data_IF_663777889498
#
_entry.id   IF_663777889498
#
_cell.length_a   1.000
_cell.length_b   1.000
_cell.length_c   1.000
_cell.angle_alpha   90.00
_cell.angle_beta   90.00
_cell.angle_gamma   90.00
#
_symmetry.space_group_name_H-M   'P 1'
#
loop_
_entity.id
_entity.type
_entity.pdbx_description
1 polymer ?
#
# COMPACT_ATOMS: atom_id res chain seq x y z
N UNK A 1 -25.63 17.95 21.07
CA UNK A 1 -25.99 17.23 20.10
C UNK A 1 -26.37 18.48 19.14
N UNK A 2 -25.87 18.34 17.64
CA UNK A 2 -26.23 19.07 16.23
C UNK A 2 -26.10 18.14 15.71
N UNK A 3 -27.44 17.63 15.25
CA UNK A 3 -28.38 17.00 14.11
C UNK A 3 -27.49 16.95 13.04
N UNK A 4 -27.08 15.79 11.94
CA UNK A 4 -26.65 15.68 10.95
C UNK A 4 -27.38 16.00 9.75
N UNK A 5 -27.34 16.76 8.90
CA UNK A 5 -28.04 17.20 7.94
C UNK A 5 -28.22 16.00 7.02
N UNK A 6 -29.55 15.56 6.98
CA UNK A 6 -29.68 14.21 5.72
C UNK A 6 -29.97 14.51 4.01
N UNK A 7 -29.26 13.53 3.74
CA UNK A 7 -29.24 13.59 2.03
C UNK A 7 -28.90 14.88 1.37
N UNK A 8 -27.78 15.50 1.28
CA UNK A 8 -27.36 15.84 0.01
C UNK A 8 -27.33 14.66 -1.20
N UNK A 9 -28.21 14.89 -2.14
CA UNK A 9 -28.69 13.69 -3.13
C UNK A 9 -27.29 13.09 -3.88
N UNK A 10 -27.68 11.87 -4.99
CA UNK A 10 -26.49 11.37 -5.97
C UNK A 10 -26.03 12.76 -6.07
N UNK A 11 -24.43 12.82 -6.19
CA UNK A 11 -23.86 13.36 -7.00
C UNK A 11 -22.64 13.04 -8.39
N UNK A 12 -22.50 13.46 -9.04
CA UNK A 12 -21.47 12.85 -9.82
C UNK A 12 -20.28 13.26 -10.02
N UNK A 13 -19.15 12.83 -9.69
CA UNK A 13 -17.62 12.27 -9.37
C UNK A 13 -16.75 12.30 -11.03
N UNK A 14 -16.58 13.33 -11.46
CA UNK A 14 -15.67 13.12 -12.40
C UNK A 14 -14.20 13.65 -12.47
N UNK A 15 -12.66 12.77 -12.88
CA UNK A 15 -11.66 12.26 -12.80
C UNK A 15 -11.02 12.75 -13.94
N UNK A 16 -10.33 14.25 -13.85
CA UNK A 16 -9.30 14.54 -14.86
C UNK A 16 -7.81 13.72 -14.63
N UNK A 17 -7.07 13.97 -15.53
CA UNK A 17 -7.62 14.06 -17.18
C UNK A 17 -8.42 12.67 -17.79
N UNK A 18 -8.62 11.27 -17.52
CA UNK A 18 -9.05 10.04 -17.95
C UNK A 18 -10.58 10.11 -18.14
N UNK A 19 -11.07 11.14 -17.33
CA UNK A 19 -12.65 11.63 -17.89
C UNK A 19 -13.20 10.79 -17.31
N UNK A 20 -12.98 9.70 -16.56
CA UNK A 20 -13.76 8.70 -15.45
C UNK A 20 -14.79 9.09 -14.52
N UNK A 21 -15.93 8.55 -14.45
CA UNK A 21 -17.15 8.95 -13.81
C UNK A 21 -18.17 7.81 -12.87
N UNK A 22 -18.22 8.43 -12.29
CA UNK A 22 -19.26 7.77 -11.45
C UNK A 22 -20.23 8.46 -10.59
N UNK A 23 -21.10 7.76 -9.35
CA UNK A 23 -22.31 8.85 -8.66
C UNK A 23 -21.71 8.77 -6.87
N UNK A 24 -21.86 9.43 -6.42
CA UNK A 24 -22.10 8.73 -4.47
C UNK A 24 -23.52 8.67 -4.44
N UNK A 25 -24.02 7.73 -3.24
CA UNK A 25 -25.08 7.80 -2.43
C UNK A 25 -24.81 8.75 -1.42
N UNK A 26 -26.14 8.91 -1.09
CA UNK A 26 -26.21 9.94 0.12
C UNK A 26 -25.44 10.26 1.55
N UNK A 27 -24.55 10.60 1.49
CA UNK A 27 -23.57 10.26 2.96
C UNK A 27 -22.19 9.49 2.53
N UNK A 28 -22.13 8.98 1.42
CA UNK A 28 -21.48 8.02 1.03
C UNK A 28 -19.97 8.50 0.92
N UNK A 29 -18.30 8.71 1.35
CA UNK A 29 -16.88 9.13 0.79
C UNK A 29 -16.99 8.59 -0.74
N UNK A 30 -15.97 9.31 -1.59
CA UNK A 30 -15.80 9.29 -2.85
C UNK A 30 -14.96 8.22 -2.87
N UNK A 31 -14.02 7.90 -1.97
CA UNK A 31 -13.75 6.45 -1.97
C UNK A 31 -14.46 5.15 -2.38
N UNK A 32 -14.88 5.01 -1.36
CA UNK A 32 -16.50 4.23 -1.43
C UNK A 32 -17.02 4.19 -2.47
N UNK A 33 -17.84 5.37 -2.83
CA UNK A 33 -18.42 5.07 -4.58
C UNK A 33 -17.29 4.85 -5.37
N UNK A 34 -16.00 5.24 -5.64
CA UNK A 34 -15.64 4.70 -6.59
C UNK A 34 -15.03 3.20 -6.89
N UNK A 35 -14.56 2.63 -5.42
CA UNK A 35 -14.78 1.03 -5.44
C UNK A 35 -15.49 0.09 -5.95
N UNK A 36 -16.98 0.90 -5.16
CA UNK A 36 -18.36 -0.05 -5.61
C UNK A 36 -18.70 0.08 -6.38
N UNK A 37 -17.63 0.85 -7.76
CA UNK A 37 -18.43 1.26 -8.87
C UNK A 37 -16.71 0.52 -9.69
N UNK A 38 -16.30 0.46 -9.03
CA UNK A 38 -14.61 -0.08 -9.92
C UNK A 38 -13.93 0.84 -10.82
N UNK A 39 -14.61 2.01 -9.96
CA UNK A 39 -13.27 3.67 -10.42
C UNK A 39 -12.24 3.02 -9.68
N UNK A 40 -10.85 2.91 -10.14
CA UNK A 40 -9.48 3.09 -9.70
C UNK A 40 -9.44 4.75 -9.10
N UNK A 41 -9.23 4.87 -8.02
CA UNK A 41 -8.70 6.07 -7.41
C UNK A 41 -7.23 5.51 -6.63
N UNK A 42 -6.20 6.49 -6.51
CA UNK A 42 -5.74 6.49 -5.37
C UNK A 42 -6.33 6.49 -3.86
N UNK A 43 -5.72 5.15 -3.23
CA UNK A 43 -5.68 4.80 -1.92
C UNK A 43 -4.93 3.76 -0.93
N UNK A 44 -4.87 3.90 0.07
CA UNK A 44 -4.25 3.23 0.85
C UNK A 44 -5.29 2.39 2.10
N UNK A 45 -5.42 3.58 3.43
CA UNK A 45 -5.58 2.62 4.51
C UNK A 45 -7.33 2.76 4.43
N UNK A 46 -7.97 3.78 3.45
CA UNK A 46 -9.27 4.03 3.11
C UNK A 46 -9.59 5.01 4.94
N UNK A 47 -9.11 5.32 5.77
CA UNK A 47 -9.61 5.60 7.23
C UNK A 47 -8.68 7.17 7.40
N UNK A 48 -8.46 8.11 6.57
CA UNK A 48 -7.63 9.12 6.13
C UNK A 48 -6.60 9.14 7.35
N UNK A 49 -5.93 8.26 7.35
CA UNK A 49 -4.78 8.03 8.37
C UNK A 49 -3.24 8.08 7.20
N UNK A 50 -3.51 7.81 6.26
CA UNK A 50 -2.06 7.38 5.62
C UNK A 50 -2.18 8.76 4.17
N UNK A 51 -2.80 9.81 3.99
CA UNK A 51 -3.01 10.59 2.80
C UNK A 51 -2.54 9.69 1.32
N UNK A 52 -2.46 8.68 1.26
CA UNK A 52 -2.25 8.03 -0.08
C UNK A 52 -3.75 8.43 -1.15
N UNK A 53 -5.07 8.42 -0.56
CA UNK A 53 -5.58 9.20 -1.09
C UNK A 53 -6.35 10.56 -1.82
N UNK A 54 -5.20 11.27 -1.58
CA UNK A 54 -5.32 12.75 -1.62
C UNK A 54 -5.15 12.82 -2.95
N UNK A 55 -6.12 13.71 -3.80
CA UNK A 55 -6.30 14.34 -4.81
C UNK A 55 -6.77 15.98 -5.17
N UNK A 56 -6.25 16.49 -5.87
CA UNK A 56 -6.77 17.83 -5.80
C UNK A 56 -8.52 17.94 -6.42
N UNK A 57 -9.30 18.90 -5.61
CA UNK A 57 -10.45 19.35 -6.08
C UNK A 57 -10.62 20.60 -6.84
N UNK A 58 -10.74 20.02 -8.36
CA UNK A 58 -10.76 20.95 -9.75
C UNK A 58 -12.46 22.04 -8.97
N UNK A 59 -13.21 21.41 -9.29
CA UNK A 59 -14.92 21.76 -8.69
C UNK A 59 -15.65 21.33 -7.64
N UNK A 60 -16.61 21.72 -7.36
CA UNK A 60 -17.39 21.21 -6.05
C UNK A 60 -17.29 21.35 -4.66
N UNK A 61 -18.06 21.15 -3.99
CA UNK A 61 -18.10 21.13 -2.49
C UNK A 61 -17.92 19.81 -1.44
N UNK A 62 -17.01 19.21 -0.70
CA UNK A 62 -17.23 18.25 0.31
C UNK A 62 -17.13 18.92 1.68
N UNK A 63 -17.26 17.46 2.56
CA UNK A 63 -17.15 17.87 3.85
C UNK A 63 -16.26 16.53 4.14
N UNK A 64 -15.41 16.45 4.74
CA UNK A 64 -14.30 15.65 5.33
C UNK A 64 -14.85 15.48 6.86
N UNK A 65 -15.40 13.63 6.84
CA UNK A 65 -14.71 13.55 7.89
C UNK A 65 -13.99 12.81 9.19
N UNK A 66 -14.00 12.68 10.09
CA UNK A 66 -12.60 12.73 10.65
C UNK A 66 -11.41 12.01 10.20
N UNK A 67 -10.41 12.81 10.46
CA UNK A 67 -8.93 12.47 9.43
C UNK A 67 -7.87 13.24 10.47
N UNK A 68 -6.45 12.51 9.69
CA UNK A 68 -5.38 13.38 10.86
C UNK A 68 -4.82 14.68 10.08
N UNK A 69 -4.34 15.36 10.82
CA UNK A 69 -3.43 16.57 10.11
C UNK A 69 -2.72 16.60 9.25
N UNK A 70 -1.76 15.22 9.70
CA UNK A 70 -0.53 14.68 9.02
C UNK A 70 -0.80 14.29 7.74
N UNK A 71 -2.38 13.68 7.37
CA UNK A 71 -2.38 13.01 6.17
C UNK A 71 -3.43 14.44 5.45
N UNK A 72 -3.63 15.65 6.09
CA UNK A 72 -4.56 16.62 5.25
C UNK A 72 -4.32 17.75 5.98
N UNK A 73 -3.46 19.13 5.77
CA UNK A 73 -2.92 19.94 7.16
C UNK A 73 -4.37 20.93 6.37
N UNK A 74 -4.57 21.40 7.52
CA UNK A 74 -5.70 22.87 6.84
C UNK A 74 -4.87 23.67 5.65
N UNK A 75 -3.75 23.61 5.89
CA UNK A 75 -3.21 24.54 4.68
C UNK A 75 -3.57 23.81 3.50
N UNK A 76 -3.28 22.87 3.35
CA UNK A 76 -3.68 21.41 1.71
C UNK A 76 -5.09 22.16 1.14
N UNK A 77 -5.95 21.59 2.56
CA UNK A 77 -7.18 21.76 2.40
C UNK A 77 -7.68 23.02 2.05
N UNK A 78 -7.41 24.55 2.71
CA UNK A 78 -7.72 25.31 1.90
C UNK A 78 -7.10 25.59 0.46
N UNK A 79 -6.06 25.14 0.18
CA UNK A 79 -5.53 24.93 -1.34
C UNK A 79 -5.93 24.17 -2.08
N UNK A 80 -7.25 23.44 -1.81
CA UNK A 80 -8.02 22.57 -2.49
C UNK A 80 -8.06 21.17 -3.12
N UNK A 81 -6.90 20.39 -2.15
CA UNK A 81 -6.68 18.98 -1.31
C UNK A 81 -7.45 18.59 -0.76
N UNK A 82 -8.10 17.13 -0.78
CA UNK A 82 -9.01 16.53 -0.68
C UNK A 82 -8.62 15.18 -0.12
N UNK A 83 -9.24 14.48 0.89
CA UNK A 83 -8.91 13.04 1.20
C UNK A 83 -10.02 12.13 0.78
N UNK A 84 -10.11 11.85 -0.73
CA UNK A 84 -11.38 10.78 -1.16
C UNK A 84 -11.82 9.88 -0.16
N UNK A 85 -10.83 9.06 0.73
CA UNK A 85 -11.87 8.60 1.64
C UNK A 85 -12.21 8.99 2.41
N UNK A 86 -12.06 10.13 2.83
CA UNK A 86 -12.92 11.09 3.85
C UNK A 86 -13.71 12.39 3.90
N UNK A 87 -14.08 12.42 2.63
CA UNK A 87 -14.69 13.35 1.44
C UNK A 87 -16.27 12.63 1.18
N UNK A 88 -17.07 13.39 1.88
CA UNK A 88 -18.52 13.40 1.42
C UNK A 88 -18.94 14.33 0.85
N UNK A 89 -19.18 14.25 -0.39
CA UNK A 89 -19.42 15.56 -1.59
C UNK A 89 -20.98 16.36 -1.39
N UNK A 90 -21.01 17.26 -1.26
CA UNK A 90 -21.58 18.47 -1.05
C UNK A 90 -22.94 19.24 -2.25
N UNK A 91 -22.25 18.44 -3.51
CA UNK A 91 -22.20 19.15 -4.62
C UNK A 91 -21.74 17.98 -5.75
N UNK A 92 -22.11 18.18 -7.22
CA UNK A 92 -21.08 17.50 -8.01
C UNK A 92 -19.62 17.87 -7.96
N UNK A 93 -19.09 16.87 -8.07
CA UNK A 93 -17.09 17.16 -8.24
C UNK A 93 -16.44 17.11 -9.13
N UNK A 94 -15.36 17.77 -9.45
CA UNK A 94 -14.43 17.45 -10.20
C UNK A 94 -12.98 17.27 -10.03
N UNK A 95 -12.19 16.19 -9.73
CA UNK A 95 -11.10 15.93 -9.35
C UNK A 95 -10.17 16.05 -10.61
N UNK A 96 -8.70 15.92 -9.68
CA UNK A 96 -7.35 16.01 -10.99
C UNK A 96 -6.78 14.73 -10.33
N UNK A 97 -6.53 13.29 -10.83
CA UNK A 97 -5.90 12.58 -10.39
C UNK A 97 -5.28 11.66 -12.12
N UNK A 98 -3.94 12.07 -11.79
CA UNK A 98 -2.98 11.27 -12.81
C UNK A 98 -3.17 9.65 -12.66
N UNK A 99 -3.38 9.09 -11.27
CA UNK A 99 -3.44 7.87 -11.02
C UNK A 99 -4.12 7.03 -11.75
N UNK A 100 -5.63 7.39 -11.99
CA UNK A 100 -6.62 7.19 -12.38
C UNK A 100 -6.26 6.27 -13.84
N UNK A 101 -5.83 5.52 -14.16
CA UNK A 101 -5.32 4.66 -15.55
C UNK A 101 -6.53 4.07 -15.65
N UNK A 102 -6.37 3.55 -16.88
CA UNK A 102 -7.23 2.19 -17.61
C UNK A 102 -7.50 0.95 -17.21
N UNK A 103 -6.26 0.92 -16.40
CA UNK A 103 -6.24 -0.26 -15.86
C UNK A 103 -7.37 -0.64 -14.90
N UNK A 104 -8.64 -1.66 -15.39
CA UNK A 104 -9.88 -1.48 -14.30
C UNK A 104 -9.32 -2.43 -12.90
N UNK A 105 -10.44 -1.76 -12.31
CA UNK A 105 -10.01 -2.18 -10.56
C UNK A 105 -10.81 -3.54 -10.42
N UNK A 106 -9.86 -4.38 -10.25
CA UNK A 106 -10.79 -5.39 -10.27
C UNK A 106 -12.15 -5.55 -9.43
N UNK A 107 -13.25 -6.35 -9.39
CA UNK A 107 -14.39 -6.43 -8.48
C UNK A 107 -13.34 -7.04 -6.85
N UNK A 108 -13.79 -6.26 -5.77
CA UNK A 108 -13.90 -7.02 -4.78
C UNK A 108 -14.93 -7.78 -4.59
N UNK A 109 -14.29 -8.81 -3.73
CA UNK A 109 -14.80 -9.76 -3.30
C UNK A 109 -14.81 -11.08 -2.09
N UNK A 110 -15.84 -10.58 -1.08
CA UNK A 110 -15.52 -11.29 0.38
C UNK A 110 -15.40 -12.70 -0.21
N UNK A 111 -14.63 -13.44 0.57
CA UNK A 111 -14.34 -15.03 0.32
C UNK A 111 -13.70 -15.91 1.50
N UNK A 112 -14.41 -17.18 2.17
CA UNK A 112 -14.07 -17.88 2.68
C UNK A 112 -12.31 -18.24 2.47
N UNK A 113 -11.43 -18.22 3.41
CA UNK A 113 -10.43 -18.47 2.66
C UNK A 113 -9.23 -19.18 4.07
N UNK A 114 -8.76 -20.55 3.75
CA UNK A 114 -7.95 -21.77 4.49
C UNK A 114 -7.32 -21.22 4.86
N UNK A 115 -6.45 -20.57 6.06
CA UNK A 115 -4.75 -20.66 6.04
C UNK A 115 -4.29 -22.14 5.72
N UNK A 116 -3.33 -22.57 4.61
CA UNK A 116 -2.80 -23.16 3.80
C UNK A 116 -1.61 -23.68 4.69
N UNK A 117 -0.46 -23.02 4.94
CA UNK A 117 0.86 -22.82 5.39
C UNK A 117 0.83 -21.64 6.55
N UNK A 118 1.36 -21.92 7.41
CA UNK A 118 2.53 -20.79 8.14
C UNK A 118 3.96 -21.27 8.83
N UNK A 119 4.69 -19.89 8.62
CA UNK A 119 6.08 -20.60 8.52
C UNK A 119 6.34 -18.82 9.55
N UNK A 120 7.50 -19.55 10.41
CA UNK A 120 7.88 -18.42 11.07
C UNK A 120 9.37 -17.57 10.32
N UNK A 121 9.81 -16.76 10.10
CA UNK A 121 10.64 -16.16 9.46
C UNK A 121 11.24 -15.34 9.90
N UNK A 122 10.63 -14.80 11.05
CA UNK A 122 12.17 -13.59 11.79
C UNK A 122 11.39 -14.16 13.28
N UNK A 123 11.88 -13.91 14.11
CA UNK A 123 11.21 -13.50 15.79
C UNK A 123 9.96 -12.90 15.64
N UNK A 124 9.65 -12.01 15.03
CA UNK A 124 8.02 -11.39 14.83
C UNK A 124 7.65 -11.41 13.45
N UNK A 125 8.00 -11.96 12.63
CA UNK A 125 7.70 -12.19 11.16
C UNK A 125 6.57 -13.70 11.15
N UNK A 126 6.00 -13.74 10.67
CA UNK A 126 5.03 -15.17 9.84
C UNK A 126 5.00 -14.92 8.67
N UNK A 127 5.06 -15.65 7.51
CA UNK A 127 4.62 -15.59 6.21
C UNK A 127 3.54 -17.09 6.38
N UNK A 128 2.23 -16.01 5.97
CA UNK A 128 0.79 -17.26 5.71
C UNK A 128 0.38 -17.27 4.85
N UNK A 129 0.42 -18.55 4.38
CA UNK A 129 -0.68 -18.59 3.05
C UNK A 129 -2.15 -19.10 2.58
N UNK A 130 -2.66 -18.47 2.73
CA UNK A 130 -4.16 -18.48 2.28
C UNK A 130 -4.42 -19.95 0.51
N UNK A 131 -5.01 -20.34 1.64
CA UNK A 131 -5.66 -21.08 -0.02
C UNK A 131 -7.24 -20.55 -0.05
N UNK A 132 -7.55 -19.79 -1.22
CA UNK A 132 -8.99 -19.11 -1.93
C UNK A 132 -9.57 -20.24 -2.73
N UNK A 133 -11.38 -20.07 -2.09
CA UNK A 133 -12.01 -21.02 -2.79
C UNK A 133 -11.70 -21.21 -4.55
N UNK A 134 -12.07 -22.37 -4.78
CA UNK A 134 -11.79 -22.85 -6.20
C UNK A 134 -12.33 -21.99 -7.15
N UNK A 135 -13.37 -22.01 -6.84
CA UNK A 135 -14.62 -21.25 -7.43
C UNK A 135 -14.51 -19.69 -8.17
N UNK A 136 -13.41 -19.18 -6.96
CA UNK A 136 -13.21 -17.75 -6.92
C UNK A 136 -11.93 -17.35 -6.93
N UNK A 137 -11.78 -16.84 -8.41
CA UNK A 137 -9.98 -16.54 -8.99
C UNK A 137 -10.22 -14.96 -8.63
N UNK A 138 -9.21 -14.70 -7.02
CA UNK A 138 -9.03 -13.32 -6.58
C UNK A 138 -8.26 -12.68 -8.10
N UNK A 139 -8.74 -12.05 -8.87
CA UNK A 139 -7.94 -11.26 -9.55
C UNK A 139 -7.45 -10.20 -9.07
N UNK A 140 -5.94 -9.70 -9.20
CA UNK A 140 -5.62 -8.62 -8.02
C UNK A 140 -4.54 -8.48 -8.82
N UNK A 141 -3.76 -6.84 -9.05
CA UNK A 141 -2.17 -6.42 -9.36
C UNK A 141 -1.35 -6.72 -8.58
N UNK A 142 -0.11 -6.91 -8.74
CA UNK A 142 1.22 -6.89 -8.17
C UNK A 142 0.70 -5.98 -7.23
N UNK A 143 1.33 -6.22 -5.61
CA UNK A 143 1.10 -4.74 -4.69
C UNK A 143 -0.24 -4.50 -4.11
N UNK A 144 -0.98 -5.18 -4.48
CA UNK A 144 -2.40 -4.90 -3.64
C UNK A 144 -2.43 -5.56 -2.28
N UNK A 145 -4.01 -5.14 -1.67
CA UNK A 145 -3.58 -5.63 -0.30
C UNK A 145 -4.96 -6.70 0.16
N UNK A 146 -5.28 -7.06 0.51
CA UNK A 146 -7.44 -8.04 1.30
C UNK A 146 -7.01 -7.28 3.03
N UNK A 147 -8.55 -7.89 3.17
CA UNK A 147 -8.68 -7.58 4.64
C UNK A 147 -9.27 -8.54 5.35
N UNK A 148 -8.60 -8.84 6.35
CA UNK A 148 -9.14 -9.93 7.13
C UNK A 148 -10.42 -9.22 7.59
N UNK A 149 -11.78 -9.77 8.03
CA UNK A 149 -12.59 -9.22 9.03
C UNK A 149 -13.00 -10.44 9.96
N UNK A 150 -12.53 -9.88 11.09
CA UNK A 150 -12.42 -10.43 12.09
C UNK A 150 -14.13 -10.67 13.16
N UNK A 151 -14.18 -11.38 13.70
CA UNK A 151 -15.76 -11.52 14.51
C UNK A 151 -16.05 -10.41 15.42
N UNK A 152 -15.64 -9.46 15.39
CA UNK A 152 -15.87 -8.21 16.10
C UNK A 152 -16.40 -7.37 14.80
N UNK A 153 -16.14 -7.68 13.70
CA UNK A 153 -16.19 -6.55 12.47
C UNK A 153 -15.17 -5.65 12.28
N UNK A 154 -14.17 -5.85 13.22
CA UNK A 154 -12.64 -4.89 12.73
C UNK A 154 -11.93 -5.59 11.55
N UNK A 155 -11.35 -4.59 10.89
CA UNK A 155 -11.19 -4.98 9.66
C UNK A 155 -9.17 -5.00 9.92
N UNK A 156 -8.62 -5.96 9.23
CA UNK A 156 -6.94 -5.83 9.09
C UNK A 156 -6.53 -6.08 7.61
N UNK A 157 -5.85 -4.95 7.26
CA UNK A 157 -5.57 -4.93 6.17
C UNK A 157 -4.27 -5.66 5.87
N UNK A 158 -3.69 -6.72 5.01
CA UNK A 158 -2.21 -7.06 4.52
C UNK A 158 -2.10 -7.21 2.89
N UNK A 159 -0.88 -6.52 2.61
CA UNK A 159 -0.65 -6.85 1.37
C UNK A 159 -0.12 -7.65 0.92
N UNK A 160 -0.48 -8.32 -0.44
CA UNK A 160 -0.41 -9.67 -0.92
C UNK A 160 1.51 -9.80 -1.13
N UNK A 161 1.95 -10.80 -0.73
CA UNK A 161 3.58 -10.70 -1.18
C UNK A 161 3.71 -11.73 -2.56
N UNK A 162 2.75 -12.45 -2.58
CA UNK A 162 2.97 -12.99 -4.32
C UNK A 162 2.39 -12.56 -5.40
N UNK A 163 2.87 -12.65 -6.46
CA UNK A 163 2.28 -12.00 -7.85
C UNK A 163 1.19 -13.24 -8.14
N UNK A 164 -0.41 -12.42 -9.15
CA UNK A 164 -1.02 -12.74 -8.96
C UNK A 164 -1.32 -14.04 -10.20
N UNK A 165 -0.34 -14.42 -10.38
CA UNK A 165 -0.06 -16.08 -11.62
C UNK A 165 0.88 -16.78 -11.10
N UNK A 166 1.65 -16.32 -8.85
CA UNK A 166 2.25 -17.75 -8.58
C UNK A 166 1.66 -18.08 -7.46
N UNK A 167 0.58 -18.97 -8.00
CA UNK A 167 -0.14 -20.12 -7.45
C UNK A 167 -1.66 -19.78 -7.37
N UNK A 168 -2.87 -20.59 -6.89
CA UNK A 168 -4.36 -20.36 -6.68
C UNK A 168 -4.39 -19.45 -5.13
N UNK A 169 -3.59 -19.12 -4.38
CA UNK A 169 -3.61 -18.31 -3.10
C UNK A 169 -2.98 -17.46 -3.05
N UNK A 170 -2.69 -16.59 -1.90
CA UNK A 170 -2.06 -15.42 -1.80
C UNK A 170 -1.14 -15.58 -0.34
N UNK A 171 -0.03 -14.99 -0.70
CA UNK A 171 1.23 -15.17 0.44
C UNK A 171 1.02 -13.02 1.31
N UNK A 172 1.03 -13.91 2.29
CA UNK A 172 0.87 -12.45 3.59
C UNK A 172 2.32 -12.48 4.35
N UNK A 173 3.02 -11.30 4.52
CA UNK A 173 3.78 -11.47 5.56
C UNK A 173 3.31 -10.47 6.90
N UNK A 174 3.34 -10.89 8.02
CA UNK A 174 2.21 -11.11 9.40
C UNK A 174 3.39 -10.53 10.05
N UNK A 175 3.66 -9.01 10.69
CA UNK A 175 4.60 -8.78 11.78
C UNK A 175 3.77 -9.10 13.04
N UNK A 176 4.04 -9.49 14.02
CA UNK A 176 3.72 -9.52 15.73
C UNK A 176 3.81 -8.14 16.20
N UNK A 177 2.10 -7.32 16.39
CA UNK A 177 2.48 -6.73 17.06
C UNK A 177 1.58 -6.54 18.81
N UNK A 178 2.64 -6.92 19.38
CA UNK A 178 2.04 -7.13 20.96
C UNK A 178 0.78 -6.56 21.42
N UNK A 179 0.00 -7.02 21.67
CA UNK A 179 -1.48 -6.67 22.27
C UNK A 179 -2.16 -6.74 21.04
N UNK A 180 -1.98 -6.80 19.72
CA UNK A 180 -2.86 -6.98 18.06
C UNK A 180 -3.72 -7.60 18.18
N UNK A 181 -4.94 -7.66 18.50
CA UNK A 181 -5.85 -8.38 18.17
C UNK A 181 -6.02 -9.47 17.15
N UNK A 182 -5.53 -9.19 16.16
CA UNK A 182 -5.25 -9.97 14.94
C UNK A 182 -4.06 -10.95 15.21
N UNK A 183 -3.09 -9.99 14.78
CA UNK A 183 -1.20 -10.10 15.19
C UNK A 183 -0.90 -11.45 16.42
N UNK A 184 -1.27 -11.07 17.68
CA UNK A 184 -1.51 -12.12 18.91
C UNK A 184 -2.32 -13.67 18.13
N UNK A 185 -3.02 -13.41 17.80
CA UNK A 185 -4.06 -14.40 17.12
C UNK A 185 -2.90 -15.29 16.01
N UNK A 186 -2.18 -14.68 15.13
CA UNK A 186 -1.43 -15.24 14.46
C UNK A 186 -0.37 -15.91 15.02
N UNK A 187 0.75 -15.34 16.15
CA UNK A 187 1.35 -15.68 16.60
C UNK A 187 1.50 -16.65 17.66
N UNK A 188 0.13 -17.17 18.32
CA UNK A 188 -0.30 -18.09 19.27
C UNK A 188 -1.42 -19.10 18.96
N UNK A 189 -2.28 -18.65 18.51
CA UNK A 189 -3.96 -19.58 18.63
C UNK A 189 -4.29 -20.17 16.87
N UNK A 190 -3.49 -19.05 15.77
CA UNK A 190 -4.22 -19.37 14.51
C UNK A 190 -3.07 -21.07 14.07
N UNK A 191 -4.18 -21.89 13.34
CA UNK A 191 -3.48 -22.93 13.10
C UNK A 191 -3.78 -23.12 11.51
N UNK A 192 -2.96 -23.45 11.00
CA UNK A 192 -3.60 -24.77 9.44
C UNK A 192 -4.72 -25.20 9.24
N UNK A 193 -5.32 -25.15 8.15
CA UNK A 193 -6.89 -25.42 7.84
C UNK A 193 -7.66 -24.48 8.62
N UNK A 194 -7.09 -23.40 9.51
CA UNK A 194 -8.00 -22.24 10.11
C UNK A 194 -8.88 -21.26 8.92
N UNK A 195 -10.39 -21.61 9.26
CA UNK A 195 -10.98 -20.67 7.86
C UNK A 195 -11.39 -19.04 8.80
N UNK A 196 -11.23 -18.08 7.70
CA UNK A 196 -10.62 -16.74 7.74
C UNK A 196 -11.65 -16.09 6.81
N UNK A 197 -12.22 -15.08 7.28
CA UNK A 197 -13.39 -14.36 6.39
C UNK A 197 -12.03 -13.18 5.76
N UNK A 198 -12.21 -12.76 4.38
CA UNK A 198 -11.24 -12.18 3.74
C UNK A 198 -11.96 -11.38 2.38
N UNK A 199 -11.43 -10.07 2.16
CA UNK A 199 -12.25 -9.11 1.07
C UNK A 199 -11.29 -8.82 0.46
N UNK A 200 -11.29 -8.75 -1.04
CA UNK A 200 -10.35 -7.37 -2.09
C UNK A 200 -10.41 -7.85 -3.02
N UNK A 201 -9.68 -7.35 -3.89
CA UNK A 201 -8.38 -6.82 -3.87
C UNK A 201 -8.65 -5.31 -3.30
N UNK A 202 -7.80 -4.35 -2.86
CA UNK A 202 -7.71 -3.52 -2.48
C UNK A 202 -6.36 -2.80 -2.90
N UNK A 203 -6.24 -1.26 -2.71
CA UNK A 203 -5.01 -0.72 -3.31
C UNK A 203 -5.09 -0.27 -4.44
N UNK A 204 -4.61 0.78 -4.26
CA UNK A 204 -4.14 1.75 -5.91
C UNK A 204 -2.25 1.10 -5.87
N UNK A 205 -1.43 0.84 -4.58
CA UNK A 205 -0.33 0.59 -5.02
C UNK A 205 -0.17 -0.79 -6.14
N UNK A 206 0.40 -0.70 -6.77
CA UNK A 206 0.84 -1.65 -8.28
C UNK A 206 1.78 -1.10 -9.13
N UNK A 207 2.66 -1.60 -9.60
CA UNK A 207 3.47 -1.82 -10.79
C UNK A 207 2.76 -0.85 -12.49
N UNK A 208 2.91 0.08 -12.37
CA UNK A 208 2.86 1.15 -13.84
C UNK A 208 3.54 0.25 -15.06
N UNK A 209 2.86 0.03 -15.65
CA UNK A 209 3.43 -0.74 -16.85
C UNK A 209 3.46 0.00 -17.66
N UNK A 210 3.10 1.23 -18.07
CA UNK A 210 2.75 2.41 -19.02
C UNK A 210 4.04 2.88 -18.99
N UNK A 211 5.01 2.85 -17.88
CA UNK A 211 6.09 3.83 -17.89
C UNK A 211 7.14 2.72 -17.67
N UNK A 212 8.17 3.06 -18.49
CA UNK A 212 9.21 2.94 -18.93
C UNK A 212 10.75 3.68 -17.62
N UNK A 213 10.57 4.59 -17.09
CA UNK A 213 11.28 5.16 -16.25
C UNK A 213 11.84 3.75 -14.69
N UNK A 214 12.87 4.40 -14.41
CA UNK A 214 14.06 3.50 -13.87
C UNK A 214 13.20 3.35 -12.05
N UNK A 215 13.40 2.40 -11.48
CA UNK A 215 11.97 2.14 -10.64
C UNK A 215 13.36 2.35 -9.30
N UNK A 216 12.60 3.14 -8.13
CA UNK A 216 13.30 2.89 -6.74
C UNK A 216 12.18 2.45 -5.71
N UNK A 217 12.06 0.75 -5.49
CA UNK A 217 11.37 0.34 -4.62
C UNK A 217 12.48 0.25 -3.29
N UNK A 218 11.37 1.07 -2.61
CA UNK A 218 11.32 1.20 -1.00
C UNK A 218 10.67 0.40 0.00
N UNK A 219 11.31 -0.47 0.77
CA UNK A 219 10.54 -0.96 1.86
C UNK A 219 10.98 -1.33 3.41
N UNK A 220 10.45 -1.11 4.30
CA UNK A 220 11.01 -1.04 5.64
C UNK A 220 10.17 -1.99 6.22
N UNK A 221 10.45 -3.21 6.86
CA UNK A 221 10.13 -4.17 7.65
C UNK A 221 9.33 -4.94 7.10
N UNK A 222 7.95 -5.62 7.09
CA UNK A 222 6.87 -6.17 6.21
C UNK A 222 6.22 -5.48 5.19
N UNK A 223 6.96 -4.02 5.37
CA UNK A 223 6.36 -3.47 3.34
C UNK A 223 7.07 -3.94 2.43
N UNK A 224 8.36 -5.10 2.37
CA UNK A 224 8.93 -6.32 1.66
C UNK A 224 7.97 -6.90 1.06
N UNK A 225 6.27 -7.19 1.50
CA UNK A 225 5.69 -7.83 0.53
C UNK A 225 4.91 -7.66 -0.23
N UNK A 226 4.33 -6.49 -0.17
CA UNK A 226 3.86 -5.99 -1.81
C UNK A 226 5.45 -5.49 -2.38
N UNK A 227 6.53 -5.28 -2.07
CA UNK A 227 7.77 -5.45 -2.97
C UNK A 227 8.00 -6.51 -3.58
N UNK A 228 7.81 -7.58 -3.17
CA UNK A 228 8.18 -9.12 -3.37
C UNK A 228 7.01 -9.21 -4.26
N UNK A 229 5.76 -8.93 -4.40
CA UNK A 229 4.63 -9.46 -5.64
C UNK A 229 5.25 -8.26 -6.29
N UNK A 230 5.80 -7.39 -6.60
CA UNK A 230 5.86 -6.43 -7.81
C UNK A 230 7.23 -7.17 -8.51
N UNK A 231 8.29 -7.21 -7.83
CA UNK A 231 9.93 -7.98 -8.42
C UNK A 231 9.09 -9.68 -9.21
N UNK A 232 8.63 -10.26 -8.26
CA UNK A 232 7.67 -11.34 -9.04
C UNK A 232 7.13 -11.44 -10.28
N UNK A 233 6.16 -10.14 -10.35
CA UNK A 233 5.31 -9.77 -11.74
C UNK A 233 6.24 -9.22 -12.61
N UNK A 234 7.49 -8.57 -12.09
CA UNK A 234 8.16 -8.06 -12.92
C UNK A 234 9.03 -9.03 -13.91
N UNK A 235 9.73 -10.10 -12.87
CA UNK A 235 9.91 -11.35 -13.72
C UNK A 235 9.42 -12.20 -14.70
N UNK A 236 7.68 -12.56 -14.17
CA UNK A 236 7.16 -13.07 -15.11
C UNK A 236 6.51 -12.24 -16.79
N UNK A 237 6.61 -10.75 -16.45
CA UNK A 237 6.59 -10.24 -17.32
C UNK A 237 7.77 -10.04 -18.59
N UNK A 238 8.81 -10.46 -17.85
CA UNK A 238 10.03 -10.01 -19.02
C UNK A 238 10.40 -8.55 -18.18
N UNK A 239 9.71 -7.80 -17.56
CA UNK A 239 10.13 -6.21 -17.32
C UNK A 239 11.75 -5.65 -17.24
N UNK A 240 11.91 -5.09 -18.04
CA UNK A 240 13.45 -4.93 -18.35
C UNK A 240 13.67 -3.47 -17.60
N UNK A 241 13.03 -2.93 -16.92
CA UNK A 241 13.24 -1.46 -15.99
C UNK A 241 14.07 -1.43 -15.16
N UNK A 242 14.77 -0.58 -14.99
CA UNK A 242 15.79 -0.79 -14.03
C UNK A 242 14.94 -0.35 -12.62
N UNK A 243 15.70 -1.49 -12.05
CA UNK A 243 15.31 -1.18 -10.42
C UNK A 243 16.09 -1.58 -9.61
N UNK A 244 16.07 -0.36 -8.53
CA UNK A 244 16.95 -0.69 -6.81
C UNK A 244 15.68 -0.98 -5.92
N UNK A 245 16.26 -2.23 -5.29
CA UNK A 245 15.51 -2.25 -4.12
C UNK A 245 16.26 -1.78 -2.62
N UNK A 246 15.52 -0.71 -2.19
CA UNK A 246 16.37 -0.23 -0.71
C UNK A 246 15.61 -0.86 0.58
N UNK A 247 15.77 -1.80 0.94
CA UNK A 247 15.29 -2.34 2.34
C UNK A 247 16.26 -2.45 3.31
N UNK A 248 14.73 -1.77 4.47
CA UNK A 248 15.24 -0.83 5.50
C UNK A 248 14.99 -2.36 6.67
N UNK A 249 15.68 -1.94 7.77
CA UNK A 249 15.34 -3.08 8.70
C UNK A 249 15.92 -2.18 9.75
N UNK A 250 15.61 -2.41 11.36
CA UNK A 250 16.70 -2.03 12.57
C UNK A 250 17.59 -2.94 12.73
N UNK A 251 17.52 -3.97 12.64
CA UNK A 251 17.99 -5.43 13.15
C UNK A 251 18.92 -6.17 11.47
N UNK A 252 19.92 -6.85 11.27
CA UNK A 252 19.84 -7.61 10.04
C UNK A 252 18.98 -8.72 10.35
N UNK A 253 18.17 -8.75 11.56
CA UNK A 253 17.07 -9.97 10.94
C UNK A 253 15.72 -9.57 10.72
N UNK A 254 15.76 -8.24 10.84
CA UNK A 254 14.31 -7.57 9.92
C UNK A 254 14.30 -7.83 8.39
N UNK A 255 15.50 -8.07 7.69
CA UNK A 255 15.86 -8.72 6.38
C UNK A 255 15.18 -10.51 6.60
N UNK A 256 14.40 -10.50 6.74
CA UNK A 256 13.70 -11.88 7.19
C UNK A 256 13.90 -12.56 5.33
N UNK A 257 13.97 -12.33 4.56
CA UNK A 257 14.01 -12.92 3.43
C UNK A 257 15.03 -12.39 1.96
N UNK A 258 16.27 -12.09 2.73
CA UNK A 258 17.51 -11.16 2.48
C UNK A 258 18.22 -12.52 1.40
N UNK A 259 18.13 -13.86 2.09
CA UNK A 259 18.84 -15.39 0.37
C UNK A 259 17.68 -14.88 -0.57
N UNK A 260 16.37 -15.07 -0.32
CA UNK A 260 15.18 -15.19 -1.18
C UNK A 260 15.89 -13.84 -2.39
N UNK A 261 15.78 -12.51 -1.57
CA UNK A 261 16.20 -11.38 -2.84
C UNK A 261 17.79 -11.57 -3.33
N UNK A 262 18.31 -11.73 -2.90
CA UNK A 262 20.00 -12.64 -3.45
C UNK A 262 19.81 -13.49 -4.59
N UNK A 263 19.03 -14.44 -4.59
CA UNK A 263 18.93 -15.09 -5.41
C UNK A 263 17.94 -14.83 -6.55
N UNK A 264 16.84 -14.13 -6.51
CA UNK A 264 16.69 -13.11 -7.82
C UNK A 264 17.46 -12.17 -8.23
N UNK A 265 18.34 -11.99 -7.46
CA UNK A 265 19.42 -10.75 -8.40
C UNK A 265 19.90 -11.75 -9.85
N UNK A 266 20.64 -12.63 -9.54
CA UNK A 266 21.13 -13.83 -10.18
C UNK A 266 20.09 -14.30 -11.66
N UNK A 267 19.06 -13.62 -11.32
CA UNK A 267 17.57 -14.09 -12.53
C UNK A 267 17.24 -12.58 -12.92
N UNK A 268 17.97 -11.76 -12.38
CA UNK A 268 17.38 -10.32 -13.07
C UNK A 268 18.31 -9.73 -13.09
N UNK A 269 19.02 -9.68 -13.96
CA UNK A 269 20.97 -8.18 -14.29
C UNK A 269 19.87 -6.70 -14.01
N UNK A 270 18.87 -6.31 -14.06
CA UNK A 270 18.17 -4.77 -14.06
C UNK A 270 17.72 -4.54 -12.60
N UNK A 271 18.01 -5.51 -11.57
CA UNK A 271 17.55 -5.59 -10.32
C UNK A 271 18.74 -5.24 -9.42
N UNK A 272 18.86 -4.24 -8.36
CA UNK A 272 20.03 -4.00 -8.11
C UNK A 272 19.19 -4.34 -6.32
N UNK A 273 19.99 -4.35 -5.07
CA UNK A 273 19.24 -4.14 -3.58
C UNK A 273 20.57 -4.02 -2.66
N UNK A 274 20.52 -2.93 -2.11
CA UNK A 274 20.59 -2.07 -1.07
C UNK A 274 20.35 -2.40 0.60
N UNK A 275 20.32 -3.47 1.08
CA UNK A 275 19.67 -3.74 2.59
C UNK A 275 20.40 -2.36 3.61
N UNK A 276 19.71 -1.83 4.21
CA UNK A 276 20.11 -0.80 5.33
C UNK A 276 19.38 -0.82 6.38
N UNK A 277 20.49 -0.83 7.55
CA UNK A 277 20.21 -1.28 8.49
C UNK A 277 20.68 -0.16 9.54
N UNK A 278 19.68 0.28 10.07
CA UNK A 278 19.72 1.80 11.13
C UNK A 278 19.84 1.79 12.48
N UNK A 279 20.50 0.16 13.00
CA UNK A 279 20.56 0.14 14.58
C UNK A 279 21.31 -1.28 15.01
N UNK A 280 22.21 -1.81 14.03
CA UNK A 280 23.41 -2.71 14.04
C UNK A 280 23.96 -2.53 15.41
N UNK A 281 24.31 -3.57 16.42
CA UNK A 281 24.88 -3.47 17.85
C UNK A 281 26.44 -4.68 17.15
N UNK A 282 27.23 -4.37 17.43
CA UNK A 282 28.39 -5.14 16.90
C UNK A 282 28.20 -6.68 16.98
N UNK A 283 27.49 -7.69 17.63
CA UNK A 283 27.52 -8.92 17.71
C UNK A 283 26.74 -9.05 16.36
N UNK A 284 26.11 -7.86 15.95
CA UNK A 284 25.37 -8.22 14.24
C UNK A 284 26.45 -8.83 13.12
N UNK A 285 27.42 -8.02 13.33
CA UNK A 285 28.74 -8.22 12.43
C UNK A 285 27.86 -7.65 10.90
N UNK A 286 27.41 -6.48 10.94
CA UNK A 286 26.97 -6.25 9.95
C UNK A 286 27.97 -4.77 9.36
N UNK A 287 28.24 -5.13 7.96
CA UNK A 287 29.42 -4.67 6.95
C UNK A 287 28.53 -3.84 6.16
N UNK A 288 27.36 -3.57 5.63
CA UNK A 288 26.57 -3.19 5.35
C UNK A 288 25.83 -2.01 4.90
N UNK A 289 25.21 -1.61 4.33
CA UNK A 289 24.87 0.05 4.50
C UNK A 289 23.81 0.41 6.38
N UNK A 290 24.27 1.22 6.65
CA UNK A 290 23.60 1.70 7.78
C UNK A 290 22.92 2.99 7.63
N UNK A 291 21.85 3.43 8.75
CA UNK A 291 21.36 4.81 8.55
C UNK A 291 20.13 4.28 8.57
N UNK A 292 19.19 5.67 8.16
CA UNK A 292 18.06 5.26 7.57
C UNK A 292 17.71 5.39 6.02
N UNK A 293 17.13 4.01 5.61
CA UNK A 293 16.65 3.69 4.01
C UNK A 293 16.67 4.63 3.13
N UNK A 294 15.03 5.62 3.25
CA UNK A 294 15.06 6.83 2.77
C UNK A 294 16.43 7.87 2.14
N UNK A 295 17.22 7.56 3.27
CA UNK A 295 18.63 8.94 3.24
C UNK A 295 19.37 8.02 2.03
N UNK A 296 19.61 6.59 2.23
CA UNK A 296 20.19 5.72 1.37
C UNK A 296 19.91 6.09 -0.37
N UNK A 297 19.04 6.21 -0.44
CA UNK A 297 18.01 6.65 -1.39
C UNK A 297 18.80 7.91 -2.40
N UNK A 298 18.76 9.26 -0.71
CA UNK A 298 19.10 10.04 -2.08
C UNK A 298 20.62 10.41 -1.76
N UNK A 299 21.83 9.39 -0.76
CA UNK A 299 22.58 9.37 -1.26
C UNK A 299 23.30 8.75 -2.22
N UNK A 300 22.72 7.90 -2.81
CA UNK A 300 22.64 7.09 -4.56
C UNK A 300 21.96 7.84 -5.33
N UNK A 301 21.09 8.80 -5.03
CA UNK A 301 20.34 9.08 -6.44
C UNK A 301 19.83 10.34 -5.52
N UNK A 302 20.13 11.56 -5.79
CA UNK A 302 20.54 13.34 -5.39
C UNK A 302 19.31 13.25 -6.32
N UNK A 303 18.72 13.10 -7.66
CA UNK A 303 17.71 13.29 -8.52
C UNK A 303 17.10 12.25 -8.52
N UNK A 304 15.86 12.18 -8.58
CA UNK A 304 14.57 11.25 -8.65
C UNK A 304 13.41 12.23 -10.00
N UNK A 305 14.08 13.18 -10.33
CA UNK A 305 12.90 13.58 -11.45
C UNK A 305 12.94 12.76 -12.64
N UNK A 306 13.56 11.93 -12.94
CA UNK A 306 13.51 10.58 -14.04
C UNK A 306 12.90 9.76 -13.42
N UNK A 307 12.74 9.00 -11.96
CA UNK A 307 12.30 7.97 -11.45
C UNK A 307 10.61 7.86 -10.75
N UNK A 308 10.63 6.65 -10.69
CA UNK A 308 8.92 5.92 -10.07
C UNK A 308 9.41 5.38 -8.50
N UNK A 309 8.76 6.19 -7.91
CA UNK A 309 9.47 5.43 -6.38
C UNK A 309 8.01 4.73 -6.06
N UNK A 310 8.36 3.25 -5.55
CA UNK A 310 7.31 2.72 -5.07
C UNK A 310 7.24 2.12 -3.29
N UNK A 311 7.13 3.13 -2.69
CA UNK A 311 7.45 2.82 -1.01
C UNK A 311 6.54 1.87 0.13
N UNK A 312 6.88 1.39 0.80
CA UNK A 312 5.89 0.42 1.67
C UNK A 312 6.64 0.04 2.94
N UNK A 313 5.70 0.13 3.97
CA UNK A 313 6.07 -0.16 5.36
C UNK A 313 5.52 0.85 6.33
N UNK A 314 6.44 1.22 7.53
CA UNK A 314 6.16 2.07 8.24
C UNK A 314 5.91 3.70 7.79
N UNK A 315 4.66 4.08 8.61
CA UNK A 315 4.41 5.45 7.69
C UNK A 315 5.52 6.37 8.18
N UNK A 316 6.30 6.66 8.95
CA UNK A 316 7.49 7.26 9.33
C UNK A 316 8.43 7.30 8.54
N UNK A 317 8.25 6.04 7.48
CA UNK A 317 9.73 5.86 7.14
C UNK A 317 8.69 6.44 5.34
N UNK A 318 7.93 6.24 4.94
CA UNK A 318 7.16 6.26 3.66
C UNK A 318 6.89 7.87 3.79
N UNK A 319 6.73 8.76 5.09
CA UNK A 319 5.86 10.11 4.74
C UNK A 319 7.32 11.05 4.71
N UNK A 320 8.49 10.54 5.50
CA UNK A 320 9.97 10.81 5.37
C UNK A 320 10.19 10.52 3.46
N UNK A 321 9.93 9.98 3.04
CA UNK A 321 10.64 9.78 1.84
C UNK A 321 9.96 10.11 0.89
N UNK A 322 8.33 10.17 1.14
CA UNK A 322 7.63 10.92 0.69
C UNK A 322 7.85 13.11 0.28
N UNK A 323 8.17 13.26 2.15
CA UNK A 323 8.28 14.94 1.62
C UNK A 323 9.68 15.17 1.10
N UNK A 324 10.61 14.19 1.48
CA UNK A 324 12.32 14.58 1.32
C UNK A 324 12.02 14.51 -0.50
N UNK A 325 12.03 13.14 -0.77
CA UNK A 325 12.40 13.35 -2.39
C UNK A 325 11.52 14.11 -3.20
N UNK A 326 10.44 14.87 -3.01
CA UNK A 326 9.93 15.58 -3.15
C UNK A 326 10.34 16.80 -3.51
N UNK A 327 10.64 17.22 -1.82
CA UNK A 327 11.51 19.25 -1.37
C UNK A 327 13.03 18.61 -1.86
N UNK A 328 13.37 17.37 -2.17
CA UNK A 328 15.20 17.93 -1.96
C UNK A 328 15.49 17.00 -3.28
N UNK A 329 15.21 16.19 -3.91
CA UNK A 329 15.24 15.35 -4.71
C UNK A 329 14.29 15.49 -6.42
N UNK A 330 13.77 16.44 -6.06
CA UNK A 330 12.72 16.86 -7.35
C UNK A 330 12.12 15.51 -7.54
N UNK A 331 11.61 14.72 -7.10
CA UNK A 331 10.40 13.75 -7.68
C UNK A 331 8.88 13.97 -8.20
N UNK A 332 8.81 14.23 -9.17
CA UNK A 332 7.14 14.44 -9.43
C UNK A 332 6.18 13.91 -8.44
N UNK A 333 5.54 14.35 -7.50
CA UNK A 333 4.34 13.82 -6.63
C UNK A 333 3.30 12.85 -7.14
N UNK A 334 3.28 13.14 -8.63
CA UNK A 334 2.67 11.83 -9.01
C UNK A 334 3.47 10.27 -9.38
N UNK A 335 5.02 10.67 -9.17
CA UNK A 335 5.76 9.34 -9.51
C UNK A 335 5.96 8.36 -7.89
N UNK A 336 5.12 8.91 -7.13
CA UNK A 336 5.72 8.12 -5.76
C UNK A 336 4.07 7.79 -5.13
N UNK A 337 4.43 5.97 -5.87
CA UNK A 337 3.16 5.25 -5.30
C UNK A 337 3.61 4.70 -3.71
N UNK A 338 2.39 4.81 -2.84
CA UNK A 338 2.83 4.30 -1.93
C UNK A 338 1.59 3.21 -1.19
N UNK A 339 2.36 2.59 -0.16
CA UNK A 339 1.48 1.30 0.62
C UNK A 339 2.11 2.19 2.02
N UNK A 340 1.22 2.31 2.71
CA UNK A 340 1.83 2.90 4.14
C UNK A 340 0.95 1.95 5.47
N UNK A 341 1.87 1.33 6.27
CA UNK A 341 0.98 0.41 6.84
C UNK A 341 0.68 1.21 8.68
N UNK A 342 -0.45 1.44 8.34
CA UNK A 342 -0.94 2.10 9.48
C UNK A 342 -1.68 1.35 10.07
N UNK A 343 -0.99 1.47 11.90
CA UNK A 343 -1.16 0.70 12.79
C UNK A 343 -2.60 1.13 13.62
N UNK A 344 -3.46 0.49 14.52
CA UNK A 344 -4.49 0.90 15.10
C UNK A 344 -4.16 2.15 15.62
N UNK A 345 -2.73 1.89 16.48
CA UNK A 345 -2.01 2.57 17.57
C UNK A 345 -1.83 4.04 16.64
N UNK A 346 -1.54 3.77 15.83
CA UNK A 346 -0.92 5.21 14.92
C UNK A 346 -2.39 6.00 14.71
N UNK A 347 -3.46 5.56 15.17
CA UNK A 347 -4.63 6.39 14.72
C UNK A 347 -5.00 7.07 15.54
N UNK A 348 -4.28 6.98 17.33
CA UNK A 348 -4.77 8.68 17.74
C UNK A 348 -3.53 9.52 17.91
#
# INVERSE_FOLDING_TARGET
>A
MTAAPASAGPFQITVQPSGRAFSSEGGEAILEAAIRQGVGMPYGCKDGACGSCKCRKLEGTVVHGPHQAKALSAEEEANGLILTCCAVPQSDIVLESRQVTDESAFPVRKMPSRVSAMEKVSHDVMIVKLQLPANDTLRYHAGQYIEFILRDGARRSYSMANAPHNGPGVELHIRHMPGGKFTDHVFTAMKEKEIMRVEGPFGSFFLREDSDKPMILLASGTGFAPIKSLIEHMQFKGIQRHATLYWGGRRPGDLYMDAWVRERLAEMPNLKYVPVISNALPDDNWTGRTGFVHKAVMEDHPDLSGHQVYACGAPIVVDSARAEYSARARLPAEEFFADSFTTEADKH
#
